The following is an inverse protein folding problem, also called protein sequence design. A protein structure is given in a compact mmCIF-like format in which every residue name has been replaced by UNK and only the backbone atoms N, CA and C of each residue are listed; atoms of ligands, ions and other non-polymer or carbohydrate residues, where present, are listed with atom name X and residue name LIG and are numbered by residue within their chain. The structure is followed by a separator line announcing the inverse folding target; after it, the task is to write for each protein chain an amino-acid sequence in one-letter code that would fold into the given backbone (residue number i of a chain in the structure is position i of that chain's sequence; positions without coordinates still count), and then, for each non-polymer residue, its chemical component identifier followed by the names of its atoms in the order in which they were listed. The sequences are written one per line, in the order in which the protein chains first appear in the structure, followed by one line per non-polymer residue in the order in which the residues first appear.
data_IF_900584486551
#
_entry.id   IF_900584486551
#
_cell.length_a   1.000
_cell.length_b   1.000
_cell.length_c   1.000
_cell.angle_alpha   90.00
_cell.angle_beta   90.00
_cell.angle_gamma   90.00
#
_symmetry.space_group_name_H-M   'P 1'
#
loop_
_entity.id
_entity.type
_entity.pdbx_description
1 polymer ?
#
# COMPACT_ATOMS: atom_id res chain seq x y z
N UNK A 1 22.00 3.08 5.16
CA UNK A 1 20.95 2.19 5.35
C UNK A 1 19.74 2.74 5.17
N UNK A 2 19.30 2.45 4.29
CA UNK A 2 18.14 3.32 3.62
C UNK A 2 16.98 2.62 4.86
N UNK A 3 16.03 3.88 4.92
CA UNK A 3 15.07 3.26 6.14
C UNK A 3 13.26 4.10 5.63
N UNK A 4 12.94 3.29 4.93
CA UNK A 4 11.37 4.30 4.78
C UNK A 4 10.57 4.04 5.93
N UNK A 5 9.76 5.51 6.39
CA UNK A 5 8.84 5.73 7.01
C UNK A 5 7.84 5.25 6.89
N UNK A 6 6.65 5.31 6.65
CA UNK A 6 4.97 4.79 6.48
C UNK A 6 4.03 5.41 7.60
N UNK A 7 3.29 6.52 7.20
CA UNK A 7 2.33 7.11 7.83
C UNK A 7 1.24 6.41 8.70
N UNK A 8 0.51 6.39 9.06
CA UNK A 8 -1.01 5.35 9.68
C UNK A 8 -1.17 5.30 9.14
N UNK A 9 -2.04 6.26 7.91
CA UNK A 9 -3.00 5.57 7.01
C UNK A 9 -2.64 5.12 5.97
N UNK A 10 -1.28 5.11 5.18
CA UNK A 10 -0.72 4.44 4.49
C UNK A 10 -0.67 2.74 4.88
N UNK A 11 -0.20 2.91 5.45
CA UNK A 11 -0.40 1.07 6.41
C UNK A 11 -1.68 0.63 6.37
N UNK A 12 -2.98 1.24 7.28
CA UNK A 12 -4.08 0.94 7.07
C UNK A 12 -5.00 0.68 6.29
N UNK A 13 -4.73 1.83 5.18
CA UNK A 13 -4.97 1.47 3.34
C UNK A 13 -4.59 -0.10 3.16
N UNK A 14 -3.03 0.02 3.05
CA UNK A 14 -2.53 -1.39 2.23
C UNK A 14 -3.01 -2.48 3.07
N UNK A 15 -3.21 -2.50 4.99
CA UNK A 15 -4.05 -3.82 5.34
C UNK A 15 -5.53 -3.69 5.17
N UNK A 16 -6.04 -2.83 4.86
CA UNK A 16 -7.05 -2.91 4.72
C UNK A 16 -7.91 -3.77 3.44
N UNK A 17 -7.26 -3.05 2.33
CA UNK A 17 -6.98 -3.71 1.11
C UNK A 17 -7.27 -4.86 1.32
N UNK A 18 -5.99 -5.66 1.65
CA UNK A 18 -5.71 -7.28 1.86
C UNK A 18 -6.30 -7.75 2.79
N UNK A 19 -7.15 -7.29 3.66
CA UNK A 19 -7.90 -7.78 4.60
C UNK A 19 -9.15 -7.95 3.65
N UNK A 20 -10.21 -7.15 2.81
CA UNK A 20 -11.18 -6.71 2.05
C UNK A 20 -11.43 -8.04 1.64
N UNK A 21 -10.35 -8.57 0.85
CA UNK A 21 -9.42 -9.57 -0.20
C UNK A 21 -8.93 -10.50 0.25
N UNK A 22 -9.51 -11.53 1.42
CA UNK A 22 -8.38 -12.22 1.94
C UNK A 22 -7.76 -13.56 0.86
N UNK A 23 -8.79 -13.89 -0.11
CA UNK A 23 -8.52 -14.98 -1.08
C UNK A 23 -7.90 -14.93 -2.34
N UNK A 24 -7.81 -13.39 -2.39
CA UNK A 24 -7.02 -13.35 -3.75
C UNK A 24 -5.86 -12.66 -3.45
N UNK A 25 -5.03 -12.53 -4.34
CA UNK A 25 -3.85 -11.65 -4.57
C UNK A 25 -3.96 -9.74 -4.80
N UNK A 26 -3.77 -9.07 -3.69
CA UNK A 26 -4.05 -7.86 -3.96
C UNK A 26 -2.74 -6.95 -4.78
N UNK A 27 -2.99 -5.70 -5.28
CA UNK A 27 -1.93 -5.06 -4.84
C UNK A 27 -2.19 -3.12 -4.85
N UNK A 28 -1.18 -2.52 -5.07
CA UNK A 28 -1.65 -0.96 -4.63
C UNK A 28 -0.27 0.04 -5.11
N UNK A 29 -0.26 1.43 -5.05
CA UNK A 29 0.75 2.30 -5.41
C UNK A 29 0.87 2.91 -4.21
N UNK A 30 2.06 3.50 -4.02
CA UNK A 30 2.74 4.21 -2.44
C UNK A 30 2.80 5.72 -2.98
N UNK A 31 1.96 6.19 -2.18
CA UNK A 31 2.55 8.08 -2.37
C UNK A 31 3.53 8.47 -1.31
N UNK A 32 4.41 9.02 -1.68
CA UNK A 32 5.53 9.74 -0.80
C UNK A 32 5.47 11.64 -1.31
N UNK A 33 6.33 12.13 -0.32
CA UNK A 33 6.47 13.47 -0.53
C UNK A 33 7.83 13.23 -0.81
N UNK A 34 8.27 14.20 -2.19
CA UNK A 34 9.45 14.15 -2.98
C UNK A 34 10.77 14.66 -1.96
N UNK A 35 10.50 14.99 -1.06
CA UNK A 35 11.86 16.10 0.04
C UNK A 35 12.16 14.66 0.82
N UNK A 36 11.37 14.73 1.63
CA UNK A 36 11.58 13.42 2.80
C UNK A 36 11.71 11.94 2.39
N UNK A 37 10.45 11.57 1.54
CA UNK A 37 10.93 10.28 0.94
C UNK A 37 10.37 9.51 1.80
N UNK A 38 9.01 10.00 2.59
CA UNK A 38 8.17 9.25 3.49
C UNK A 38 6.78 8.68 2.75
N UNK A 39 6.32 7.76 2.73
CA UNK A 39 5.30 7.43 2.15
C UNK A 39 3.77 8.06 3.15
N UNK A 40 3.15 8.61 2.82
CA UNK A 40 2.21 9.48 3.02
C UNK A 40 0.85 8.81 3.23
N UNK A 41 0.82 7.99 2.30
CA UNK A 41 -0.70 7.41 1.69
C UNK A 41 -0.31 6.51 0.86
N UNK A 42 -1.39 5.27 0.52
CA UNK A 42 -1.28 4.19 -0.41
C UNK A 42 -2.81 4.52 -1.23
N UNK A 43 -2.52 3.56 -2.60
CA UNK A 43 -3.96 3.57 -2.89
C UNK A 43 -3.64 2.31 -3.70
N UNK A 44 -5.10 1.53 -3.29
CA UNK A 44 -5.57 0.46 -3.51
C UNK A 44 -5.66 0.19 -5.02
N UNK A 45 -5.16 -0.42 -5.55
CA UNK A 45 -5.45 -0.93 -7.50
C UNK A 45 -6.32 -1.71 -7.84
N UNK A 46 -5.66 -3.18 -7.59
CA UNK A 46 -6.54 -4.04 -7.77
C UNK A 46 -6.50 -5.53 -7.12
N UNK A 47 -7.79 -6.13 -7.25
CA UNK A 47 -8.36 -7.55 -6.66
C UNK A 47 -8.45 -8.16 -8.09
N UNK A 48 -8.73 -8.22 -8.52
CA UNK A 48 -8.88 -9.16 -9.80
C UNK A 48 -7.67 -9.02 -11.16
N UNK A 49 -7.81 -7.66 -11.71
CA UNK A 49 -7.13 -7.50 -12.86
C UNK A 49 -5.81 -7.28 -12.73
N UNK A 50 -4.88 -8.19 -12.30
CA UNK A 50 -3.59 -7.45 -11.71
C UNK A 50 -2.49 -7.61 -12.85
N UNK A 51 -2.90 -8.18 -14.06
CA UNK A 51 -2.00 -8.32 -14.79
C UNK A 51 -2.62 -7.69 -16.32
N UNK A 52 -3.35 -7.24 -16.35
CA UNK A 52 -3.99 -7.02 -17.40
C UNK A 52 -3.22 -5.24 -17.51
N UNK A 53 -2.54 -5.00 -18.27
CA UNK A 53 -1.84 -4.08 -18.77
C UNK A 53 -2.74 -2.55 -18.77
N UNK A 54 -3.71 -2.80 -19.89
CA UNK A 54 -4.29 -1.63 -19.99
C UNK A 54 -5.40 -1.03 -18.60
N UNK A 55 -5.60 -1.72 -18.04
CA UNK A 55 -6.26 -0.78 -16.87
C UNK A 55 -4.78 -0.50 -15.62
N UNK A 56 -3.96 -1.02 -15.66
CA UNK A 56 -2.97 -0.45 -15.13
C UNK A 56 -2.26 0.95 -15.30
N UNK A 57 -2.43 0.91 -16.83
CA UNK A 57 -1.87 2.07 -17.22
C UNK A 57 -2.70 3.19 -17.10
N UNK A 58 -4.05 2.80 -17.07
CA UNK A 58 -4.78 4.06 -16.93
C UNK A 58 -4.99 4.54 -15.18
N UNK A 59 -4.90 3.89 -14.24
CA UNK A 59 -4.66 3.37 -13.12
C UNK A 59 -3.61 4.74 -12.69
N UNK A 60 -2.69 4.64 -13.16
CA UNK A 60 -1.67 5.11 -12.64
C UNK A 60 -1.28 6.34 -13.77
N UNK A 61 -1.90 6.75 -14.97
CA UNK A 61 -2.14 7.76 -15.45
C UNK A 61 -2.80 9.20 -14.49
N UNK A 62 -3.70 8.04 -13.78
CA UNK A 62 -4.69 9.32 -12.78
C UNK A 62 -4.14 9.51 -12.04
N UNK A 63 -3.46 8.51 -10.99
CA UNK A 63 -2.82 8.04 -9.74
C UNK A 63 -1.56 9.44 -9.87
N UNK A 64 -0.97 9.46 -10.78
CA UNK A 64 0.13 10.58 -11.58
C UNK A 64 -0.24 11.64 -11.46
N UNK A 65 -1.52 12.16 -11.76
CA UNK A 65 -1.79 13.87 -11.85
C UNK A 65 -2.70 13.97 -10.60
N UNK A 66 -2.89 12.92 -9.49
CA UNK A 66 -3.64 13.29 -8.66
C UNK A 66 -2.67 13.43 -7.91
N UNK A 67 -1.16 12.93 -7.86
CA UNK A 67 -0.21 13.04 -7.02
C UNK A 67 0.23 14.08 -7.44
N UNK A 68 0.25 14.78 -8.49
CA UNK A 68 0.97 16.19 -9.04
C UNK A 68 0.12 17.20 -8.13
N UNK A 69 -1.05 16.57 -8.45
CA UNK A 69 -1.85 17.75 -7.53
C UNK A 69 -1.77 18.42 -5.99
N UNK A 70 -1.58 17.05 -5.64
CA UNK A 70 -1.44 17.32 -3.98
C UNK A 70 0.22 17.23 -3.98
N UNK A 71 1.13 17.80 -4.44
CA UNK A 71 2.33 18.06 -4.28
C UNK A 71 3.40 16.40 -3.84
N UNK A 72 2.81 15.17 -4.36
CA UNK A 72 3.49 14.00 -3.85
C UNK A 72 3.84 13.55 -5.16
N UNK A 73 4.78 11.99 -4.69
CA UNK A 73 5.06 11.50 -6.00
C UNK A 73 4.43 9.80 -5.46
N UNK A 74 4.46 8.83 -6.98
CA UNK A 74 4.51 7.40 -6.43
C UNK A 74 5.90 7.07 -6.31
N UNK A 75 5.69 6.53 -4.96
CA UNK A 75 6.89 6.31 -4.46
C UNK A 75 7.11 4.89 -3.99
N UNK A 76 6.38 4.11 -4.43
CA UNK A 76 6.30 2.60 -4.18
C UNK A 76 4.89 1.94 -4.78
N UNK A 77 5.04 0.30 -4.52
CA UNK A 77 4.07 -0.69 -4.90
C UNK A 77 3.72 -1.20 -3.88
N UNK A 78 2.90 -1.81 -3.75
CA UNK A 78 2.99 -2.76 -2.64
C UNK A 78 1.38 -3.74 -3.02
N UNK A 79 2.10 -5.09 -2.78
CA UNK A 79 0.99 -6.75 -3.05
C UNK A 79 0.67 -7.13 -1.72
N UNK A 80 0.24 -7.59 -1.67
CA UNK A 80 -0.36 -8.93 -1.01
C UNK A 80 -0.42 -10.73 -1.93
N UNK A 81 0.06 -11.25 -1.85
CA UNK A 81 0.31 -12.53 -2.37
C UNK A 81 -0.85 -13.36 -1.95
N UNK A 82 -1.86 -14.46 -3.35
CA UNK A 82 -2.67 -15.02 -2.59
C UNK A 82 -2.23 -15.71 -1.28
N UNK A 83 -1.33 -16.31 -1.96
CA UNK A 83 -0.87 -17.65 -0.91
C UNK A 83 0.36 -17.39 0.27
N UNK A 84 -0.20 -17.39 1.62
CA UNK A 84 0.69 -16.83 2.84
C UNK A 84 2.09 -17.42 2.76
N UNK A 85 2.40 -18.89 2.03
CA UNK A 85 4.02 -18.80 2.11
C UNK A 85 4.63 -18.03 0.91
N UNK A 86 4.47 -17.45 0.14
CA UNK A 86 4.51 -16.83 -1.29
C UNK A 86 5.53 -15.23 -1.15
N UNK A 87 6.25 -15.01 -0.02
CA UNK A 87 6.40 -13.13 0.45
C UNK A 87 7.94 -13.25 -0.12
N UNK A 88 8.00 -13.33 -1.46
CA UNK A 88 9.39 -12.95 -1.94
C UNK A 88 8.76 -11.89 -3.10
N UNK A 89 9.85 -10.79 -3.36
CA UNK A 89 9.28 -10.11 -4.43
C UNK A 89 9.45 -10.60 -6.10
N UNK A 90 10.03 -11.69 -6.16
CA UNK A 90 10.16 -12.68 -7.31
C UNK A 90 8.44 -13.51 -7.64
N UNK A 91 7.31 -13.39 -6.67
CA UNK A 91 6.47 -14.49 -6.72
C UNK A 91 5.46 -13.51 -5.96
N UNK A 92 5.57 -12.16 -6.31
CA UNK A 92 5.18 -10.81 -5.82
C UNK A 92 4.01 -10.66 -7.64
N UNK A 93 2.79 -10.37 -7.35
CA UNK A 93 1.53 -9.68 -8.59
C UNK A 93 2.25 -8.25 -8.87
N UNK A 94 1.94 -8.46 -10.62
CA UNK A 94 2.77 -7.37 -10.87
C UNK A 94 3.75 -6.48 -10.83
N UNK A 95 5.10 -7.61 -10.44
CA UNK A 95 6.16 -7.03 -9.75
C UNK A 95 6.80 -6.36 -10.93
N UNK A 96 6.89 -6.22 -12.03
CA UNK A 96 7.07 -5.20 -13.41
C UNK A 96 6.77 -3.63 -13.27
N UNK A 97 5.34 -3.42 -12.21
CA UNK A 97 5.62 -1.86 -11.99
C UNK A 97 5.84 -1.67 -10.99
N UNK A 98 6.36 -2.41 -10.11
CA UNK A 98 7.49 -1.77 -9.29
C UNK A 98 8.72 -1.58 -9.52
N UNK A 99 9.06 -2.08 -10.80
CA UNK A 99 10.41 -1.99 -11.27
C UNK A 99 10.08 -0.30 -12.54
N UNK A 100 9.35 -0.34 -13.00
CA UNK A 100 8.73 0.30 -13.54
C UNK A 100 8.55 2.20 -12.92
N UNK A 101 8.18 1.74 -11.63
CA UNK A 101 8.03 2.93 -10.61
C UNK A 101 9.13 3.42 -10.16
N UNK A 102 10.25 2.43 -9.73
CA UNK A 102 11.94 2.70 -9.52
C UNK A 102 12.46 2.93 -11.25
N UNK A 103 12.73 2.85 -12.40
CA UNK A 103 12.71 3.92 -13.59
C UNK A 103 12.19 5.09 -13.37
N UNK A 104 11.35 5.47 -12.53
CA UNK A 104 10.79 6.78 -12.65
C UNK A 104 11.27 7.36 -11.60
N UNK A 105 11.49 7.00 -10.34
CA UNK A 105 11.90 7.59 -8.76
C UNK A 105 12.63 6.52 -8.33
N UNK A 106 14.08 6.96 -8.05
CA UNK A 106 15.30 6.18 -7.77
C UNK A 106 14.73 5.66 -6.29
N UNK A 107 13.94 6.43 -5.25
CA UNK A 107 14.08 5.74 -4.27
C UNK A 107 12.79 5.06 -3.94
N UNK A 108 12.29 4.40 -4.96
CA UNK A 108 10.97 3.58 -4.63
C UNK A 108 10.94 2.47 -3.46
N UNK A 109 10.41 2.20 -2.76
CA UNK A 109 10.05 1.01 -2.13
C UNK A 109 8.93 -0.06 -2.75
N UNK A 110 8.97 -1.17 -2.52
CA UNK A 110 8.42 -2.21 -2.67
C UNK A 110 7.75 -3.08 -1.39
N UNK A 111 7.03 -3.03 -1.48
CA UNK A 111 6.17 -3.34 -0.04
C UNK A 111 5.66 -4.89 -0.40
N UNK A 112 5.57 -5.75 0.71
CA UNK A 112 5.32 -7.19 0.40
C UNK A 112 4.03 -7.38 1.69
N UNK A 113 3.03 -7.25 1.63
CA UNK A 113 2.32 -7.60 2.89
C UNK A 113 2.07 -9.10 3.66
N UNK A 114 2.55 -9.33 4.52
CA UNK A 114 2.79 -10.70 5.11
C UNK A 114 1.48 -10.97 6.16
N UNK A 115 0.61 -11.66 5.09
CA UNK A 115 -0.52 -12.08 5.42
C UNK A 115 -0.53 -12.70 6.57
N UNK A 116 0.30 -13.54 6.90
CA UNK A 116 0.14 -14.36 8.61
C UNK A 116 0.45 -13.42 9.71
N UNK A 117 1.12 -12.12 9.47
CA UNK A 117 0.70 -11.33 10.53
C UNK A 117 -0.33 -10.08 10.58
N UNK A 118 -1.38 -10.31 9.50
CA UNK A 118 -2.08 -9.67 9.74
C UNK A 118 -3.22 -10.55 10.40
N UNK A 119 -3.56 -10.22 12.12
CA UNK A 119 -4.31 -10.96 13.19
C UNK A 119 -5.46 -9.43 13.35
N UNK A 120 -6.47 -9.95 14.11
CA UNK A 120 -7.21 -8.93 14.57
C UNK A 120 -6.42 -8.53 16.16
N UNK A 121 -5.45 -9.29 16.18
CA UNK A 121 -4.65 -8.77 17.72
C UNK A 121 -3.38 -8.32 16.90
N UNK A 122 -2.83 -6.68 16.21
CA UNK A 122 -1.73 -6.69 15.31
C UNK A 122 -0.84 -6.38 16.48
N UNK A 123 0.24 -7.48 16.69
CA UNK A 123 1.40 -7.24 17.38
C UNK A 123 2.55 -6.77 16.92
N UNK A 124 2.75 -7.27 15.39
CA UNK A 124 3.75 -6.48 14.72
C UNK A 124 3.32 -6.27 13.54
N UNK A 125 4.68 -5.71 12.93
CA UNK A 125 4.10 -4.64 11.11
C UNK A 125 3.85 -6.06 10.53
N UNK A 126 3.00 -5.82 9.65
CA UNK A 126 2.55 -7.07 8.72
C UNK A 126 3.41 -6.52 7.64
N UNK A 127 4.40 -5.97 7.09
CA UNK A 127 5.14 -5.19 6.02
C UNK A 127 6.50 -6.12 5.64
N UNK A 128 7.09 -6.30 4.79
CA UNK A 128 8.37 -6.19 4.14
C UNK A 128 8.95 -5.29 3.45
N UNK A 129 9.91 -4.49 3.40
CA UNK A 129 10.32 -3.42 2.47
C UNK A 129 11.15 -3.57 1.87
N UNK A 130 11.17 -3.58 0.76
CA UNK A 130 12.56 -3.81 -0.26
C UNK A 130 12.91 -2.70 -1.11
N UNK A 131 14.50 -2.62 -1.41
CA UNK A 131 14.87 -1.18 -2.00
C UNK A 131 15.34 -1.90 -2.77
N UNK A 132 15.52 -1.59 -4.92
CA UNK A 132 16.12 -1.04 -5.58
C UNK A 132 17.84 -0.63 -5.53
N UNK A 133 18.36 -1.17 -4.38
CA UNK A 133 19.76 -0.71 -5.61
C UNK A 133 20.32 -0.30 -6.80
N UNK A 134 20.02 0.90 -7.21
CA UNK A 134 20.34 1.43 -8.91
C UNK A 134 21.22 0.23 -9.95
N UNK A 135 22.32 -0.22 -9.09
CA UNK A 135 23.27 -0.99 -10.00
C UNK A 135 23.03 -2.59 -10.44
N UNK A 136 22.25 -2.98 -9.63
CA UNK A 136 22.22 -4.57 -9.74
C UNK A 136 20.62 -4.60 -10.39
N UNK A 137 19.57 -3.74 -10.20
CA UNK A 137 17.98 -3.99 -10.22
C UNK A 137 17.08 -5.21 -9.77
N UNK A 138 18.38 -5.72 -8.91
CA UNK A 138 17.76 -6.32 -7.44
C UNK A 138 17.01 -5.51 -6.54
N UNK A 139 15.94 -6.06 -5.68
CA UNK A 139 14.97 -5.60 -4.92
C UNK A 139 15.55 -6.44 -3.58
N UNK A 140 16.50 -5.49 -2.36
CA UNK A 140 17.36 -6.33 -1.51
C UNK A 140 16.05 -5.53 0.26
N UNK A 141 15.71 -6.42 1.09
CA UNK A 141 14.91 -6.40 2.00
C UNK A 141 15.96 -4.96 3.29
N UNK A 142 14.83 -4.15 3.25
CA UNK A 142 15.25 -3.03 4.14
C UNK A 142 14.52 -2.69 5.29
N UNK A 143 14.81 -1.55 5.99
CA UNK A 143 14.16 -1.41 7.65
C UNK A 143 12.82 -0.87 6.96
N UNK A 144 11.49 -1.16 7.17
CA UNK A 144 10.23 -0.04 7.27
C UNK A 144 10.01 0.61 8.23
N UNK A 145 9.86 1.37 9.08
CA UNK A 145 9.04 1.67 10.07
C UNK A 145 7.65 2.50 9.81
N UNK A 146 6.49 1.83 10.63
CA UNK A 146 5.24 2.52 10.71
C UNK A 146 5.36 3.76 11.78
N UNK A 147 5.22 4.87 11.47
CA UNK A 147 4.75 6.32 12.44
C UNK A 147 4.16 5.57 13.62
N UNK A 148 4.45 6.28 14.91
CA UNK A 148 3.31 5.94 15.62
C UNK A 148 3.16 4.24 16.15
N UNK A 149 3.82 3.15 15.24
CA UNK A 149 3.74 2.02 15.07
C UNK A 149 2.79 1.30 16.68
N UNK A 150 2.88 1.28 17.56
CA UNK A 150 2.30 0.82 18.72
C UNK A 150 0.49 0.82 18.41
N UNK A 151 0.12 2.35 18.41
CA UNK A 151 -1.00 3.21 18.36
C UNK A 151 -1.59 2.85 16.92
N UNK A 152 -0.84 2.88 15.97
CA UNK A 152 -1.25 2.68 14.52
C UNK A 152 -1.60 1.07 14.46
N UNK A 153 -1.03 0.35 14.91
CA UNK A 153 -1.29 -1.57 15.25
C UNK A 153 -2.52 -1.30 15.80
N UNK A 154 -2.86 -0.82 17.07
CA UNK A 154 -4.26 -0.78 17.69
C UNK A 154 -5.14 -0.04 17.10
N UNK A 155 -5.18 0.90 16.66
CA UNK A 155 -6.50 1.67 15.44
C UNK A 155 -6.48 0.53 14.51
N UNK A 156 -5.55 0.25 13.72
CA UNK A 156 -5.67 -0.75 12.76
C UNK A 156 -6.71 -1.86 13.06
N UNK A 157 -6.22 -2.77 14.01
CA UNK A 157 -6.86 -3.61 15.10
C UNK A 157 -8.34 -3.77 15.43
N UNK A 158 -8.63 -2.33 15.77
CA UNK A 158 -9.54 -2.11 15.96
C UNK A 158 -10.68 -1.91 15.30
N UNK A 159 -10.28 -1.05 13.78
CA UNK A 159 -11.01 -1.04 13.02
C UNK A 159 -11.37 -2.29 11.86
N UNK A 160 -10.30 -3.28 11.95
CA UNK A 160 -10.46 -4.49 11.16
C UNK A 160 -11.59 -5.44 11.96
N UNK A 161 -11.85 -5.22 13.29
CA UNK A 161 -12.72 -6.00 14.01
C UNK A 161 -14.13 -5.27 13.79
N UNK A 162 -13.92 -3.67 13.82
CA UNK A 162 -15.41 -3.16 13.27
C UNK A 162 -16.02 -3.60 12.06
N UNK A 163 -15.09 -4.41 11.20
CA UNK A 163 -15.71 -4.41 9.33
C UNK A 163 -15.20 -3.14 8.67
N UNK A 164 -14.07 -2.12 9.06
CA UNK A 164 -14.15 -1.23 8.13
C UNK A 164 -12.91 -1.48 6.64
N UNK A 165 -12.33 -2.64 6.97
CA UNK A 165 -12.00 -3.04 5.64
C UNK A 165 -12.79 -3.23 4.77
N UNK A 166 -14.42 -3.35 4.90
CA UNK A 166 -15.38 -3.63 3.76
C UNK A 166 -15.76 -2.41 2.96
N UNK A 167 -15.28 -1.41 3.47
CA UNK A 167 -15.37 0.41 2.77
C UNK A 167 -14.18 0.55 1.85
N UNK A 168 -13.49 0.14 2.22
CA UNK A 168 -12.03 0.25 1.33
C UNK A 168 -12.28 0.34 -0.34
N UNK A 169 -12.44 1.10 -0.82
CA UNK A 169 -12.70 1.04 -2.50
C UNK A 169 -11.03 0.85 -3.07
N UNK A 170 -10.97 0.44 -3.80
CA UNK A 170 -10.21 0.07 -4.83
C UNK A 170 -9.96 0.40 -6.30
N UNK A 171 -9.08 0.91 -6.87
CA UNK A 171 -9.65 0.74 -8.71
C UNK A 171 -10.01 0.13 -9.33
N UNK A 172 -10.36 -1.52 -9.23
CA UNK A 172 -11.19 -2.19 -9.99
C UNK A 172 -12.91 -1.77 -8.97
N UNK A 173 -13.32 -1.24 -7.73
CA UNK A 173 -14.60 -0.78 -7.85
C UNK A 173 -14.56 0.57 -8.54
N UNK A 174 -13.83 1.35 -8.56
CA UNK A 174 -13.83 2.52 -9.08
C UNK A 174 -14.50 2.53 -11.06
N UNK A 175 -13.43 1.38 -11.51
CA UNK A 175 -13.60 1.08 -12.62
C UNK A 175 -15.30 0.45 -13.18
N UNK A 176 -16.12 -0.32 -12.03
CA UNK A 176 -17.37 -0.17 -12.46
C UNK A 176 -18.35 0.91 -12.03
N UNK A 177 -17.61 1.57 -10.79
CA UNK A 177 -18.49 2.59 -10.54
C UNK A 177 -17.25 3.60 -10.45
N UNK A 178 -17.30 4.99 -11.03
CA UNK A 178 -16.90 6.09 -10.82
C UNK A 178 -16.92 6.75 -9.64
N UNK A 179 -18.48 6.83 -9.39
CA UNK A 179 -18.59 7.45 -8.08
C UNK A 179 -17.88 7.14 -7.07
N UNK A 180 -17.26 5.76 -6.75
CA UNK A 180 -16.86 5.67 -5.82
C UNK A 180 -15.20 5.93 -5.78
N UNK A 181 -15.06 6.65 -4.69
CA UNK A 181 -13.63 7.89 -4.71
C UNK A 181 -12.16 6.18 -4.25
N UNK A 182 -11.62 6.29 -4.62
CA UNK A 182 -10.76 5.33 -4.68
C UNK A 182 -9.54 6.01 -3.55
N UNK A 183 -9.15 7.17 -3.23
CA UNK A 183 -8.81 8.22 -2.79
C UNK A 183 -8.97 7.44 -1.44
N UNK A 184 -10.25 7.63 -1.27
CA UNK A 184 -10.71 6.60 0.46
C UNK A 184 -10.69 7.66 1.54
N UNK A 185 -11.44 9.09 1.09
CA UNK A 185 -10.46 10.16 2.39
C UNK A 185 -11.56 10.13 3.45
N UNK A 186 -12.37 9.33 3.36
CA UNK A 186 -13.64 8.96 4.44
C UNK A 186 -12.79 8.38 5.40
N UNK A 187 -11.91 7.24 4.97
CA UNK A 187 -10.87 6.63 6.11
C UNK A 187 -9.72 7.02 6.66
N UNK A 188 -9.71 8.59 6.21
CA UNK A 188 -8.25 9.19 6.65
C UNK A 188 -9.33 10.14 7.77
N UNK A 189 -9.96 10.50 7.65
CA UNK A 189 -11.04 11.18 9.17
C UNK A 189 -11.32 9.84 10.18
N UNK A 190 -11.49 8.60 10.08
CA UNK A 190 -11.69 8.07 10.67
C UNK A 190 -10.82 7.53 11.79
N UNK A 191 -9.58 7.63 10.86
CA UNK A 191 -8.21 6.61 11.58
C UNK A 191 -7.99 7.85 12.24
N UNK A 192 -7.66 9.12 12.31
CA UNK A 192 -7.73 10.39 12.98
C UNK A 192 -8.40 10.38 14.21
N UNK A 193 -9.92 10.45 14.00
CA UNK A 193 -10.45 10.27 15.47
C UNK A 193 -10.10 9.21 16.77
N UNK A 194 -9.97 8.08 15.98
CA UNK A 194 -9.21 6.47 16.51
C UNK A 194 -7.89 7.23 17.56
N UNK A 195 -7.09 7.65 16.32
CA UNK A 195 -5.16 8.28 16.86
C UNK A 195 -5.42 9.32 18.20
N UNK A 196 -6.71 9.58 17.75
CA UNK A 196 -6.77 10.86 19.15
C UNK A 196 -7.53 10.63 20.25
N UNK A 197 -7.90 9.50 20.29
CA UNK A 197 -8.70 8.97 21.41
C UNK A 197 -7.28 7.69 22.76
N UNK A 198 -6.18 7.93 22.00
CA UNK A 198 -5.16 6.75 22.93
C UNK A 198 -3.95 8.04 22.90
#
# INVERSE_FOLDING_TARGET
MTIYKFTERAYAKMVFHAAKYPHLAVNGVLLGTKDSGEIVDAIPLFHQCLYVTPMAEVALLQIDAFAQRENLVVAGYYAAPENFYDNSVERAPAAKIADKIQENYKNACFVIIENKLMTLDQKSEAIKVYNCSSDSGRWSQVKGLILKSNLTLQAVAALLQRGAMKEIIDFDNHLDNPENDWTNQFLNQDLQKLLAMY
#
